data_IF_852977377401
#
_entry.id   IF_852977377401
#
_cell.length_a   1.000
_cell.length_b   1.000
_cell.length_c   1.000
_cell.angle_alpha   90.00
_cell.angle_beta   90.00
_cell.angle_gamma   90.00
#
_symmetry.space_group_name_H-M   'P 1'
#
loop_
_entity.id
_entity.type
_entity.pdbx_description
1 polymer ?
#
# COMPACT_ATOMS: atom_id res chain seq x y z
N UNK A 1 -28.96 -17.69 16.06
CA UNK A 1 -28.37 -16.71 15.32
C UNK A 1 -29.16 -16.19 14.55
N UNK A 2 -29.92 -17.14 13.26
CA UNK A 2 -30.69 -15.76 12.41
C UNK A 2 -31.57 -15.40 12.62
N UNK A 3 -32.62 -15.50 13.92
CA UNK A 3 -33.48 -14.75 14.44
C UNK A 3 -32.95 -13.83 15.31
N UNK A 4 -31.89 -13.82 15.85
CA UNK A 4 -31.39 -13.13 17.06
C UNK A 4 -30.75 -11.82 15.91
N UNK A 5 -30.77 -11.88 14.30
CA UNK A 5 -30.04 -11.29 13.36
C UNK A 5 -31.21 -10.22 12.94
N UNK A 6 -32.61 -11.15 13.10
CA UNK A 6 -34.03 -10.30 12.60
C UNK A 6 -34.36 -9.56 13.73
N UNK A 7 -33.90 -10.16 14.99
CA UNK A 7 -34.59 -9.20 16.03
C UNK A 7 -33.84 -7.62 16.18
N UNK A 8 -32.55 -7.68 15.90
CA UNK A 8 -31.82 -6.82 16.16
C UNK A 8 -31.95 -5.79 14.65
N UNK A 9 -31.62 -6.34 13.68
CA UNK A 9 -32.29 -5.38 12.24
C UNK A 9 -33.74 -4.45 12.31
N UNK A 10 -35.16 -5.36 13.01
CA UNK A 10 -35.79 -4.86 13.74
C UNK A 10 -35.90 -3.93 14.74
N UNK A 11 -35.43 -3.98 15.87
CA UNK A 11 -34.84 -2.55 16.65
C UNK A 11 -34.01 -1.58 16.12
N UNK A 12 -32.99 -1.90 15.38
CA UNK A 12 -31.93 -0.70 14.57
C UNK A 12 -33.02 -0.20 13.73
N UNK A 13 -34.05 -0.47 12.77
CA UNK A 13 -34.76 0.22 11.87
C UNK A 13 -35.48 0.87 12.73
N UNK A 14 -35.97 0.46 14.09
CA UNK A 14 -37.16 1.47 14.75
C UNK A 14 -36.23 2.57 15.33
N UNK A 15 -35.29 2.24 15.61
CA UNK A 15 -34.01 3.52 16.45
C UNK A 15 -33.95 4.30 15.30
N UNK A 16 -33.35 4.08 14.22
CA UNK A 16 -33.07 4.66 13.00
C UNK A 16 -34.89 5.75 12.81
N UNK A 17 -35.34 5.29 12.40
CA UNK A 17 -36.89 6.20 12.75
C UNK A 17 -36.98 6.82 13.93
N UNK A 18 -36.53 6.94 15.22
CA UNK A 18 -36.75 7.79 16.41
C UNK A 18 -36.06 8.57 16.25
N UNK A 19 -35.04 8.92 15.93
CA UNK A 19 -33.91 10.00 15.98
C UNK A 19 -32.62 10.36 14.80
N UNK A 20 -33.73 11.58 14.09
CA UNK A 20 -32.13 12.11 13.36
C UNK A 20 -31.06 12.50 13.63
N UNK A 21 -30.44 11.06 13.48
CA UNK A 21 -28.74 11.27 12.17
C UNK A 21 -28.61 9.93 12.23
N UNK A 22 -28.88 8.93 11.23
CA UNK A 22 -28.11 8.05 11.21
C UNK A 22 -26.81 7.77 10.64
N UNK A 23 -26.00 8.04 11.21
CA UNK A 23 -24.36 7.54 10.56
C UNK A 23 -24.20 6.80 10.69
N UNK A 24 -23.78 5.82 9.45
CA UNK A 24 -23.07 4.66 9.25
C UNK A 24 -22.27 3.70 10.49
N UNK A 25 -21.46 4.91 11.30
CA UNK A 25 -20.94 4.61 12.10
C UNK A 25 -21.10 3.77 13.44
N UNK A 26 -22.73 4.74 13.87
CA UNK A 26 -23.56 4.29 14.96
C UNK A 26 -24.33 2.58 14.72
N UNK A 27 -24.42 2.50 12.99
CA UNK A 27 -24.72 1.18 13.07
C UNK A 27 -23.92 0.00 12.89
N UNK A 28 -22.72 0.82 12.45
CA UNK A 28 -21.22 -0.67 12.72
C UNK A 28 -21.02 -0.64 14.21
N UNK A 29 -20.77 0.13 15.22
CA UNK A 29 -20.85 0.20 16.26
C UNK A 29 -21.95 -0.43 17.28
N UNK A 30 -22.84 -0.24 16.71
CA UNK A 30 -23.73 -1.20 17.52
C UNK A 30 -23.46 -2.76 17.28
N UNK A 31 -23.59 -3.06 15.86
CA UNK A 31 -23.10 -4.39 15.69
C UNK A 31 -22.02 -5.34 15.74
N UNK A 32 -20.46 -4.25 16.11
CA UNK A 32 -19.25 -4.34 16.83
C UNK A 32 -19.73 -5.10 18.21
N UNK A 33 -20.66 -4.23 18.96
CA UNK A 33 -21.14 -4.24 20.64
C UNK A 33 -22.12 -5.39 20.69
N UNK A 34 -23.17 -6.12 19.62
CA UNK A 34 -23.97 -6.85 19.92
C UNK A 34 -23.47 -8.03 19.25
N UNK A 35 -22.46 -8.36 18.13
CA UNK A 35 -22.26 -9.79 17.43
C UNK A 35 -20.64 -9.72 17.81
N UNK A 36 -19.73 -9.29 17.86
CA UNK A 36 -18.24 -9.25 18.10
C UNK A 36 -17.71 -9.04 20.02
N UNK A 37 -18.30 -8.53 20.60
CA UNK A 37 -17.96 -8.21 22.19
C UNK A 37 -17.97 -9.36 22.84
N UNK A 38 -17.98 -10.18 22.59
CA UNK A 38 -18.15 -11.75 23.92
C UNK A 38 -17.34 -11.78 25.10
N UNK A 39 -17.58 -10.27 25.91
CA UNK A 39 -17.72 -10.11 27.27
C UNK A 39 -15.62 -9.92 27.56
N UNK A 40 -14.87 -10.42 26.57
CA UNK A 40 -13.63 -10.42 26.73
C UNK A 40 -12.84 -9.64 25.70
N UNK A 41 -11.48 -9.04 25.81
CA UNK A 41 -11.01 -8.04 24.88
C UNK A 41 -10.77 -8.50 23.92
N UNK A 42 -11.10 -7.89 22.32
CA UNK A 42 -11.21 -8.17 21.57
C UNK A 42 -9.67 -8.44 20.98
N UNK A 43 -9.12 -9.46 20.47
CA UNK A 43 -7.42 -8.95 20.09
C UNK A 43 -7.18 -7.23 19.89
N UNK A 44 -5.65 -7.55 19.52
CA UNK A 44 -5.51 -6.28 19.33
C UNK A 44 -5.33 -5.94 17.55
N UNK A 45 -5.06 -7.10 16.93
CA UNK A 45 -5.36 -7.31 15.37
C UNK A 45 -6.56 -6.84 14.92
N UNK A 46 -7.94 -7.45 15.55
CA UNK A 46 -9.09 -7.26 15.59
C UNK A 46 -9.75 -6.25 15.78
N UNK A 47 -9.21 -5.66 17.00
CA UNK A 47 -9.08 -4.01 17.48
C UNK A 47 -8.62 -3.07 16.08
N UNK A 48 -7.21 -3.02 15.42
CA UNK A 48 -7.37 -2.36 14.18
C UNK A 48 -7.78 -2.69 13.22
N UNK A 49 -8.16 -3.67 12.89
CA UNK A 49 -9.24 -3.59 11.93
C UNK A 49 -10.26 -3.04 11.92
N UNK A 50 -11.34 -3.32 12.98
CA UNK A 50 -12.52 -3.13 13.21
C UNK A 50 -12.20 -1.20 13.63
N UNK A 51 -11.24 -0.29 13.86
CA UNK A 51 -10.91 1.02 14.26
C UNK A 51 -11.08 1.09 12.55
N UNK A 52 -10.05 0.82 11.33
CA UNK A 52 -10.12 0.96 10.23
C UNK A 52 -11.54 0.93 9.46
N UNK A 53 -12.26 0.12 9.75
CA UNK A 53 -13.33 -0.34 9.33
C UNK A 53 -14.50 1.15 9.85
N UNK A 54 -14.17 1.32 11.01
CA UNK A 54 -14.85 2.74 11.80
C UNK A 54 -14.49 4.41 10.91
N UNK A 55 -13.24 3.86 10.82
CA UNK A 55 -12.48 5.08 10.50
C UNK A 55 -13.15 5.49 8.90
N UNK A 56 -12.82 4.56 7.96
CA UNK A 56 -13.19 4.35 6.75
C UNK A 56 -14.79 5.29 6.51
N UNK A 57 -15.67 4.44 7.35
CA UNK A 57 -17.45 4.80 7.49
C UNK A 57 -17.63 6.19 7.78
N UNK A 58 -16.66 6.83 8.78
CA UNK A 58 -17.11 7.60 9.36
C UNK A 58 -16.30 8.78 8.08
N UNK A 59 -14.90 8.65 6.66
CA UNK A 59 -14.84 9.17 6.38
C UNK A 59 -15.41 9.76 5.05
N UNK A 60 -16.34 8.01 4.84
CA UNK A 60 -16.85 7.84 3.59
C UNK A 60 -18.14 8.73 3.57
N UNK A 61 -18.63 8.91 4.91
CA UNK A 61 -19.98 9.40 5.35
C UNK A 61 -19.56 11.29 5.70
N UNK A 62 -18.44 11.60 5.72
CA UNK A 62 -18.13 13.19 5.76
C UNK A 62 -18.66 13.41 4.17
N UNK A 63 -17.72 12.70 3.29
CA UNK A 63 -17.41 13.08 1.51
C UNK A 63 -19.05 12.65 1.32
N UNK A 64 -19.71 11.83 1.29
CA UNK A 64 -21.24 11.77 1.09
C UNK A 64 -22.06 12.57 1.54
N UNK A 65 -22.33 12.95 2.67
CA UNK A 65 -22.80 14.55 2.91
C UNK A 65 -22.64 15.86 2.36
N UNK A 66 -21.49 15.61 2.02
CA UNK A 66 -20.86 16.87 1.21
C UNK A 66 -21.19 16.67 -0.82
N UNK A 67 -21.31 15.51 -0.97
CA UNK A 67 -21.18 15.75 -2.30
C UNK A 67 -23.16 15.36 -2.46
N UNK A 68 -23.64 14.64 -1.82
CA UNK A 68 -24.95 14.46 -2.18
C UNK A 68 -25.72 15.44 -1.38
N UNK A 69 -26.37 16.36 -1.87
CA UNK A 69 -27.15 17.85 -1.45
C UNK A 69 -28.57 17.24 -1.17
N UNK A 70 -29.03 16.35 -0.11
CA UNK A 70 -29.83 16.04 0.29
C UNK A 70 -30.66 14.70 0.04
N UNK A 71 -29.50 13.48 -0.12
CA UNK A 71 -30.08 12.05 -0.10
C UNK A 71 -30.42 11.59 1.58
N UNK A 72 -31.16 11.13 1.52
CA UNK A 72 -31.69 9.98 2.65
C UNK A 72 -30.64 9.44 3.33
N UNK A 73 -30.05 9.87 4.54
CA UNK A 73 -29.08 8.85 5.66
C UNK A 73 -28.79 7.68 5.05
N UNK A 74 -30.47 7.07 5.13
CA UNK A 74 -30.30 5.36 4.91
C UNK A 74 -29.89 4.81 3.55
N UNK A 75 -30.12 5.35 2.39
CA UNK A 75 -29.21 5.12 1.02
C UNK A 75 -27.94 5.06 1.26
N UNK A 76 -27.27 6.32 1.75
CA UNK A 76 -25.48 6.37 1.79
C UNK A 76 -25.01 5.40 2.50
N UNK A 77 -25.36 4.53 3.99
CA UNK A 77 -25.58 3.03 4.46
C UNK A 77 -25.57 2.56 3.60
N UNK A 78 -26.71 1.98 2.95
CA UNK A 78 -26.82 0.96 2.07
C UNK A 78 -25.46 0.60 1.08
N UNK A 79 -25.52 1.93 0.47
CA UNK A 79 -24.34 2.14 -0.43
C UNK A 79 -22.67 2.13 0.01
N UNK A 80 -22.62 2.26 1.24
CA UNK A 80 -21.11 2.17 1.93
C UNK A 80 -21.09 0.55 1.95
N UNK A 81 -22.32 0.12 2.31
CA UNK A 81 -22.18 -1.33 2.52
C UNK A 81 -22.26 -2.92 1.29
N UNK A 82 -22.47 -1.87 0.00
CA UNK A 82 -22.52 -2.64 -0.90
C UNK A 82 -20.87 -2.00 -2.04
N UNK A 83 -20.04 -1.20 -1.29
CA UNK A 83 -19.20 -0.46 -1.94
C UNK A 83 -17.89 -1.76 -1.13
N UNK A 84 -18.13 -1.91 0.39
CA UNK A 84 -17.76 -3.03 0.91
C UNK A 84 -18.23 -4.58 0.33
N UNK A 85 -19.08 -5.08 0.23
CA UNK A 85 -19.43 -6.07 -0.52
C UNK A 85 -18.47 -6.44 -2.09
N UNK A 86 -18.53 -5.29 -2.45
CA UNK A 86 -17.53 -5.23 -4.05
C UNK A 86 -16.17 -5.07 -3.43
N UNK A 87 -15.74 -5.52 -2.55
CA UNK A 87 -14.25 -5.38 -2.42
C UNK A 87 -13.54 -3.99 -2.73
N UNK A 88 -14.52 -2.62 -3.34
CA UNK A 88 -14.03 -1.37 -3.82
C UNK A 88 -13.61 -0.56 -2.57
N UNK A 89 -13.42 -0.76 -1.58
CA UNK A 89 -12.74 -0.64 -0.55
C UNK A 89 -11.34 -1.80 -0.36
N UNK A 90 -9.79 -1.24 -1.06
CA UNK A 90 -9.20 -1.60 -0.97
C UNK A 90 -8.70 -2.22 0.52
N UNK A 91 -8.81 -3.15 0.93
CA UNK A 91 -8.10 -3.96 2.26
C UNK A 91 -6.33 -3.95 2.16
N UNK A 92 -5.77 -2.15 2.39
CA UNK A 92 -4.68 -1.99 2.66
C UNK A 92 -4.28 -1.96 4.11
N UNK A 93 -4.37 -3.13 5.03
CA UNK A 93 -4.22 -2.66 6.71
C UNK A 93 -3.34 -2.03 7.04
N UNK A 94 -3.62 -0.84 7.66
CA UNK A 94 -2.79 0.16 8.09
C UNK A 94 -1.22 -1.27 8.92
N UNK A 95 -0.33 -0.24 8.32
CA UNK A 95 1.11 -1.63 8.95
C UNK A 95 0.98 -1.51 10.37
N UNK A 96 0.51 -2.73 11.24
CA UNK A 96 0.68 -2.73 13.03
C UNK A 96 1.99 -2.37 13.01
N UNK A 97 1.61 -1.06 14.13
CA UNK A 97 3.28 -0.64 14.20
C UNK A 97 3.55 -1.78 15.21
N UNK A 98 4.49 -2.89 15.11
CA UNK A 98 5.40 -3.08 16.30
C UNK A 98 5.53 -2.19 17.75
N UNK A 99 5.53 -2.22 18.80
CA UNK A 99 4.97 -1.34 20.13
C UNK A 99 7.01 -1.27 20.54
N UNK A 100 7.42 -2.01 19.45
CA UNK A 100 9.10 -2.36 20.30
C UNK A 100 9.87 -2.91 18.64
N UNK A 101 10.43 -2.10 18.16
CA UNK A 101 11.42 -2.02 17.13
C UNK A 101 13.04 -1.82 17.15
N UNK A 102 13.28 -2.43 18.61
CA UNK A 102 15.07 -2.53 18.49
C UNK A 102 15.51 -3.66 17.71
N UNK A 103 15.98 -3.20 16.37
CA UNK A 103 17.06 -4.00 15.61
C UNK A 103 16.01 -5.06 14.48
N UNK A 104 15.83 -4.21 13.53
CA UNK A 104 15.23 -4.78 12.35
C UNK A 104 15.58 -4.53 11.10
N UNK A 105 15.47 -5.12 10.27
CA UNK A 105 15.57 -5.09 8.73
C UNK A 105 14.38 -3.98 7.97
N UNK A 106 14.91 -3.07 7.41
CA UNK A 106 13.99 -2.61 6.66
C UNK A 106 13.49 -3.45 5.30
N UNK A 107 12.53 -3.70 4.81
CA UNK A 107 12.22 -4.22 3.50
C UNK A 107 10.92 -3.00 2.83
N UNK A 108 11.72 -2.77 1.79
CA UNK A 108 10.13 -2.02 0.99
C UNK A 108 10.90 -1.69 -0.10
N UNK A 109 10.51 -1.10 -1.06
CA UNK A 109 10.22 -0.72 -2.47
C UNK A 109 11.30 0.38 -2.62
N UNK A 110 11.87 0.55 -4.16
CA UNK A 110 12.37 1.77 -3.97
C UNK A 110 11.86 3.20 -3.21
N UNK A 111 10.29 3.19 -3.98
CA UNK A 111 9.45 4.12 -4.10
C UNK A 111 9.45 4.54 -2.30
N UNK A 112 9.06 3.51 -1.33
CA UNK A 112 8.70 3.42 -0.37
C UNK A 112 10.11 3.96 0.79
N UNK A 113 11.08 3.52 0.25
CA UNK A 113 12.13 3.69 1.03
C UNK A 113 12.90 5.71 0.53
N UNK A 114 12.47 5.66 -0.33
CA UNK A 114 13.03 6.96 -1.08
C UNK A 114 12.13 8.30 -0.07
N UNK A 115 10.98 7.63 -0.35
CA UNK A 115 9.41 8.78 0.52
C UNK A 115 10.31 8.61 1.73
N UNK A 116 10.02 7.59 2.60
CA UNK A 116 10.34 7.89 4.24
C UNK A 116 11.94 8.34 4.57
N UNK A 117 12.63 8.90 3.36
CA UNK A 117 14.16 9.96 3.62
C UNK A 117 15.16 8.47 4.57
N UNK A 118 14.83 7.75 4.62
CA UNK A 118 15.69 7.00 5.08
C UNK A 118 17.31 6.88 4.86
N UNK A 119 18.25 6.51 5.51
CA UNK A 119 19.32 5.97 5.47
C UNK A 119 20.01 4.67 6.22
N UNK A 120 20.51 3.94 5.64
CA UNK A 120 21.63 2.59 5.83
C UNK A 120 22.66 2.31 5.85
N UNK A 121 23.37 2.00 6.62
CA UNK A 121 24.70 1.44 6.47
C UNK A 121 24.80 0.73 5.23
N UNK A 122 24.02 -0.48 5.54
CA UNK A 122 24.07 -1.51 3.86
C UNK A 122 22.99 -1.87 3.22
N UNK A 123 22.88 -1.64 2.31
CA UNK A 123 21.89 -2.03 1.44
C UNK A 123 21.79 -3.27 0.74
N UNK A 124 20.55 -4.33 0.09
CA UNK A 124 20.53 -5.34 -0.03
C UNK A 124 19.83 -5.04 -1.52
N UNK A 125 20.04 -4.76 -2.65
CA UNK A 125 19.05 -4.86 -3.86
C UNK A 125 18.64 -5.92 -4.52
N UNK A 126 17.65 -6.20 -4.34
CA UNK A 126 16.83 -7.73 -5.00
C UNK A 126 16.95 -7.19 -6.37
N UNK A 127 16.98 -8.76 -7.07
CA UNK A 127 16.31 -8.91 -8.39
C UNK A 127 17.01 -7.89 -9.32
N UNK A 128 18.27 -7.51 -9.76
CA UNK A 128 19.18 -6.30 -10.26
C UNK A 128 18.65 -6.26 -11.66
N UNK A 129 18.95 -7.41 -12.27
CA UNK A 129 18.75 -7.76 -13.43
C UNK A 129 18.02 -7.73 -14.06
N UNK A 130 16.42 -7.83 -13.59
CA UNK A 130 15.24 -7.51 -13.86
C UNK A 130 15.07 -6.45 -14.77
N UNK A 131 14.45 -6.82 -15.92
CA UNK A 131 13.90 -5.44 -16.75
C UNK A 131 12.83 -4.63 -16.05
N UNK A 132 12.28 -5.13 -15.04
CA UNK A 132 11.45 -4.07 -14.63
C UNK A 132 12.28 -2.56 -13.43
N UNK A 133 13.17 -2.91 -13.43
CA UNK A 133 13.86 -1.81 -13.07
C UNK A 133 13.93 -0.37 -13.42
N UNK A 134 13.82 -0.96 -15.01
CA UNK A 134 13.28 0.27 -16.02
C UNK A 134 11.70 0.54 -15.80
N UNK A 135 11.01 -0.10 -15.73
CA UNK A 135 10.04 -0.17 -15.43
C UNK A 135 9.31 0.85 -14.18
N UNK A 136 8.78 1.85 -14.26
CA UNK A 136 8.73 2.63 -12.74
C UNK A 136 7.69 2.17 -12.11
N UNK A 137 6.63 0.84 -12.40
CA UNK A 137 5.59 0.55 -12.13
C UNK A 137 4.67 1.67 -12.26
N UNK A 138 3.90 1.81 -11.38
CA UNK A 138 2.33 2.34 -11.21
C UNK A 138 2.96 3.84 -10.86
N UNK A 139 4.54 4.07 -10.25
CA UNK A 139 5.23 5.70 -9.93
C UNK A 139 5.07 6.21 -10.75
N UNK A 140 5.19 5.92 -12.59
CA UNK A 140 5.59 6.15 -13.40
C UNK A 140 4.21 7.06 -13.37
N UNK A 141 3.14 6.74 -13.56
CA UNK A 141 1.90 7.69 -13.65
C UNK A 141 1.56 9.17 -12.69
N UNK A 142 2.20 9.21 -11.63
CA UNK A 142 2.85 10.03 -10.59
C UNK A 142 3.96 10.99 -11.37
N UNK A 143 3.72 12.11 -12.17
CA UNK A 143 4.16 12.86 -12.85
C UNK A 143 4.76 12.25 -14.48
N UNK A 144 4.27 11.58 -15.01
CA UNK A 144 3.72 11.13 -16.56
C UNK A 144 4.55 12.27 -17.11
N UNK A 145 5.65 11.80 -18.17
CA UNK A 145 6.05 12.62 -18.93
C UNK A 145 4.98 13.57 -20.06
N UNK A 146 3.77 12.69 -19.97
CA UNK A 146 2.75 13.21 -21.20
C UNK A 146 1.82 14.39 -20.63
N UNK A 147 2.12 15.04 -19.42
CA UNK A 147 1.36 15.80 -18.89
C UNK A 147 2.90 16.97 -18.75
N UNK A 148 3.96 17.01 -18.93
CA UNK A 148 5.39 17.55 -19.13
C UNK A 148 4.61 19.05 -19.86
N UNK A 149 4.69 20.09 -19.59
CA UNK A 149 4.39 21.37 -20.35
C UNK A 149 4.99 21.53 -21.66
N UNK A 150 6.50 21.30 -21.53
CA UNK A 150 7.27 21.36 -21.96
C UNK A 150 7.39 20.16 -23.24
N UNK A 151 5.99 19.33 -23.34
CA UNK A 151 6.12 18.15 -24.27
C UNK A 151 4.60 18.48 -24.89
N UNK A 152 4.07 19.29 -24.17
CA UNK A 152 2.31 19.85 -25.05
C UNK A 152 2.58 19.87 -26.29
N UNK A 153 1.51 19.31 -27.20
CA UNK A 153 1.57 19.27 -28.28
C UNK A 153 2.62 18.00 -29.28
N UNK A 154 3.94 17.48 -28.77
CA UNK A 154 4.57 16.48 -28.91
C UNK A 154 4.31 15.01 -29.41
N UNK A 155 4.51 14.38 -29.97
CA UNK A 155 4.05 12.65 -29.85
C UNK A 155 4.92 11.90 -28.89
N UNK A 156 4.33 11.45 -28.46
CA UNK A 156 5.23 10.55 -27.58
C UNK A 156 5.32 9.21 -28.30
N UNK A 157 7.29 8.81 -28.06
CA UNK A 157 7.50 7.83 -28.78
C UNK A 157 7.95 6.60 -28.27
N UNK A 158 8.50 5.35 -28.83
CA UNK A 158 8.83 4.18 -27.88
C UNK A 158 10.61 4.79 -27.03
N UNK A 159 11.04 5.45 -28.30
CA UNK A 159 12.42 6.00 -27.70
C UNK A 159 12.27 7.28 -26.88
N UNK A 160 11.47 8.15 -26.58
CA UNK A 160 11.13 8.93 -26.10
C UNK A 160 10.91 8.14 -24.09
N UNK A 161 10.29 7.06 -24.58
CA UNK A 161 9.96 6.35 -23.53
C UNK A 161 10.73 5.34 -22.41
N UNK A 162 11.99 4.97 -23.78
CA UNK A 162 13.46 4.79 -23.15
C UNK A 162 14.02 5.69 -22.56
N UNK A 163 14.70 6.67 -23.35
CA UNK A 163 15.05 7.85 -22.54
C UNK A 163 15.10 8.23 -21.46
N UNK A 164 13.42 8.43 -21.56
CA UNK A 164 12.86 8.95 -19.72
C UNK A 164 13.02 7.53 -18.91
N UNK A 165 13.06 6.53 -19.21
CA UNK A 165 13.41 5.67 -18.18
C UNK A 165 14.95 5.48 -17.76
N UNK A 166 15.73 5.15 -18.68
CA UNK A 166 16.97 5.88 -18.19
C UNK A 166 17.65 6.74 -17.71
N UNK A 167 17.09 7.73 -17.45
CA UNK A 167 17.26 9.02 -16.86
C UNK A 167 16.71 9.18 -15.00
N UNK A 168 15.61 8.45 -15.13
CA UNK A 168 14.65 7.83 -14.23
C UNK A 168 15.87 6.81 -13.61
N UNK A 169 15.56 5.88 -13.79
CA UNK A 169 16.46 5.21 -13.27
C UNK A 169 17.75 5.21 -12.98
N UNK A 170 18.65 6.18 -13.76
CA UNK A 170 19.70 6.89 -13.29
C UNK A 170 19.57 7.87 -11.98
N UNK A 171 19.04 8.30 -12.00
CA UNK A 171 18.15 9.24 -10.57
C UNK A 171 17.61 8.63 -9.30
N UNK A 172 17.40 7.16 -9.82
CA UNK A 172 17.25 6.48 -8.20
C UNK A 172 18.38 5.96 -8.03
N UNK A 173 19.18 5.54 -8.79
CA UNK A 173 20.52 4.81 -8.41
C UNK A 173 21.71 6.19 -8.07
N UNK A 174 21.22 6.84 -8.37
CA UNK A 174 22.24 8.53 -7.96
C UNK A 174 21.64 8.66 -6.09
N UNK A 175 20.51 8.99 -6.55
CA UNK A 175 19.70 8.87 -4.71
C UNK A 175 19.71 7.72 -4.02
N UNK A 176 19.91 6.45 -4.58
CA UNK A 176 19.82 5.53 -3.39
C UNK A 176 21.48 5.11 -2.58
N UNK A 177 22.28 5.71 -4.03
CA UNK A 177 23.51 5.84 -3.49
C UNK A 177 23.95 5.92 -2.74
N UNK A 178 23.41 7.83 -2.62
CA UNK A 178 23.50 8.60 -1.97
C UNK A 178 22.90 8.77 -0.46
N UNK A 179 22.07 7.39 -0.16
CA UNK A 179 21.37 7.11 1.38
C UNK A 179 21.99 6.19 2.26
N UNK A 180 23.51 5.13 1.20
CA UNK A 180 24.33 4.20 1.70
C UNK A 180 25.58 4.92 2.39
N UNK A 181 25.85 4.21 3.87
CA UNK A 181 26.93 4.98 4.06
C UNK A 181 28.18 4.04 3.92
N UNK A 182 28.09 2.87 3.67
CA UNK A 182 29.21 1.63 3.47
C UNK A 182 28.99 0.82 2.46
N UNK A 183 27.72 -0.53 2.44
CA UNK A 183 27.97 -1.52 1.24
C UNK A 183 26.78 -1.16 0.55
N UNK A 184 27.16 -2.01 -0.33
CA UNK A 184 25.71 -1.85 -1.30
C UNK A 184 26.02 -3.74 -1.85
N UNK A 185 25.39 -4.56 -1.65
CA UNK A 185 25.11 -5.76 -2.05
C UNK A 185 23.88 -6.17 -3.32
N UNK A 186 24.82 -6.43 -4.40
CA UNK A 186 23.42 -6.96 -5.29
C UNK A 186 23.09 -8.23 -5.23
N UNK A 187 21.86 -8.18 -5.36
CA UNK A 187 20.95 -9.87 -5.80
C UNK A 187 20.57 -9.92 -7.06
N UNK A 188 21.22 -10.74 -7.86
CA UNK A 188 20.52 -11.19 -8.76
C UNK A 188 20.34 -13.14 -8.99
N UNK A 189 19.42 -12.99 -10.01
CA UNK A 189 19.23 -14.55 -10.94
C UNK A 189 19.87 -14.33 -12.51
N UNK A 190 20.46 -15.38 -12.46
CA UNK A 190 20.37 -15.23 -14.37
C UNK A 190 18.68 -15.69 -14.85
N UNK A 191 18.07 -16.66 -14.00
CA UNK A 191 16.57 -17.01 -14.75
C UNK A 191 16.19 -16.17 -13.62
N UNK A 192 15.05 -15.73 -14.67
CA UNK A 192 13.42 -14.95 -13.92
C UNK A 192 12.69 -16.18 -13.88
N UNK A 193 11.81 -15.88 -13.27
CA UNK A 193 10.59 -16.83 -12.60
C UNK A 193 9.93 -17.66 -13.65
N UNK A 194 9.88 -17.50 -15.01
CA UNK A 194 9.42 -18.11 -16.06
C UNK A 194 10.67 -18.65 -16.70
N UNK A 195 11.63 -18.70 -16.10
CA UNK A 195 13.16 -19.90 -16.62
C UNK A 195 13.64 -18.84 -17.92
N UNK A 196 13.36 -17.63 -17.91
CA UNK A 196 13.68 -17.00 -19.10
C UNK A 196 14.85 -16.15 -18.68
N UNK A 197 16.19 -15.62 -19.48
CA UNK A 197 17.15 -14.97 -19.08
C UNK A 197 17.15 -13.82 -18.61
N UNK A 198 17.44 -13.10 -17.35
CA UNK A 198 17.21 -11.94 -17.22
C UNK A 198 18.13 -10.62 -17.65
N UNK A 199 18.14 -10.15 -18.61
CA UNK A 199 18.49 -9.14 -19.45
C UNK A 199 18.25 -7.72 -19.12
N UNK A 200 17.94 -7.56 -17.87
CA UNK A 200 17.37 -5.82 -17.71
C UNK A 200 18.95 -4.54 -17.34
N UNK A 201 18.38 -3.73 -17.75
CA UNK A 201 19.26 -2.34 -17.86
C UNK A 201 20.43 -2.52 -16.84
N UNK A 202 20.36 -3.16 -15.36
CA UNK A 202 21.43 -3.28 -14.60
C UNK A 202 22.74 -4.34 -14.71
N UNK A 203 22.50 -5.44 -15.55
CA UNK A 203 23.18 -6.31 -15.28
C UNK A 203 24.88 -6.24 -15.65
N UNK A 204 24.95 -4.84 -16.80
CA UNK A 204 26.54 -4.27 -16.63
C UNK A 204 27.30 -4.01 -15.17
N UNK A 205 25.96 -3.52 -14.72
CA UNK A 205 26.45 -3.32 -13.13
C UNK A 205 26.53 -4.43 -12.11
N UNK A 206 26.28 -5.64 -12.40
CA UNK A 206 26.48 -6.97 -12.07
C UNK A 206 27.56 -7.58 -12.35
N UNK A 207 27.96 -7.63 -13.70
CA UNK A 207 29.32 -7.95 -14.19
C UNK A 207 30.22 -7.04 -14.10
N UNK A 208 29.92 -5.73 -13.82
CA UNK A 208 31.30 -4.97 -12.96
C UNK A 208 31.43 -5.34 -11.40
N UNK A 209 30.49 -5.92 -10.61
CA UNK A 209 30.93 -6.16 -9.16
C UNK A 209 31.22 -6.87 -8.65
N UNK A 210 31.88 -6.83 -7.40
CA UNK A 210 32.83 -8.20 -7.12
C UNK A 210 31.96 -8.88 -6.44
N UNK A 211 32.01 -10.27 -6.46
CA UNK A 211 31.56 -11.13 -5.84
C UNK A 211 31.82 -11.06 -4.23
N UNK A 212 30.62 -10.91 -3.70
CA UNK A 212 29.95 -11.47 -1.99
C UNK A 212 30.33 -12.56 -1.62
N UNK A 213 31.89 -12.89 -0.92
CA UNK A 213 32.34 -14.15 0.13
C UNK A 213 31.46 -13.57 1.60
N UNK A 214 30.30 -14.17 2.32
CA UNK A 214 29.98 -14.41 3.35
C UNK A 214 31.00 -14.52 4.50
N UNK A 215 31.38 -13.98 5.34
CA UNK A 215 32.53 -14.29 5.93
C UNK A 215 32.18 -15.22 6.85
N UNK A 216 32.51 -16.55 7.07
CA UNK A 216 32.64 -17.86 7.68
C UNK A 216 32.31 -17.55 9.11
N UNK A 217 31.37 -17.72 9.19
CA UNK A 217 30.76 -17.43 10.65
C UNK A 217 31.61 -18.39 11.29
N UNK A 218 32.54 -18.42 12.16
CA UNK A 218 32.98 -19.31 13.24
C UNK A 218 32.52 -19.54 14.51
N UNK A 219 31.75 -20.47 14.37
CA UNK A 219 30.78 -21.03 15.50
C UNK A 219 31.83 -20.95 16.56
N UNK A 220 31.90 -20.07 17.81
CA UNK A 220 32.26 -19.87 19.02
C UNK A 220 31.09 -20.64 19.83
#
# INVERSE_FOLDING_TARGET
>A
AYNAILTWIEQIQEQIGQRSIPSPVFVLDRAVSEFLWDGNRLPYDRLVILRELLETAQHYWEVASRLDGGESPGNTSARFIQLLRRGTVAANPYPVRPSNTQAAVTLANIFQYRSSRASHPWHFWMDISSPLWASGGSAVLFGAPLFLENRLGRLWTADDTQEANEERIRRILLDLLGRVNERVILGHSDLAANGQEQLGPLLSLVNASVPFELPTIGRS
#
